data_IF_683253803083
#
_entry.id   IF_683253803083
#
_cell.length_a   1.000
_cell.length_b   1.000
_cell.length_c   1.000
_cell.angle_alpha   90.00
_cell.angle_beta   90.00
_cell.angle_gamma   90.00
#
_symmetry.space_group_name_H-M   'P 1'
#
loop_
_entity.id
_entity.type
_entity.pdbx_description
1 polymer ?
#
# COMPACT_ATOMS: atom_id res chain seq x y z
N UNK A 1 17.33 3.97 60.23
CA UNK A 1 17.06 3.06 61.33
C UNK A 1 15.68 4.37 61.94
N UNK A 2 14.45 4.06 61.27
CA UNK A 2 13.12 4.80 62.45
C UNK A 2 12.31 3.91 61.47
N UNK A 3 11.03 3.21 61.71
CA UNK A 3 9.91 2.41 61.70
C UNK A 3 8.36 3.55 61.58
N UNK A 4 8.12 3.55 60.63
CA UNK A 4 6.63 2.56 61.59
C UNK A 4 5.58 2.74 60.03
N UNK A 5 4.98 1.65 59.57
CA UNK A 5 2.99 1.23 59.68
C UNK A 5 2.21 2.30 58.81
N UNK A 6 1.15 1.49 58.28
CA UNK A 6 0.59 0.39 58.29
C UNK A 6 -0.85 0.81 57.40
N UNK A 7 -1.57 -0.28 56.71
CA UNK A 7 -3.15 -0.19 56.26
C UNK A 7 -3.31 0.20 54.73
N UNK A 8 -3.41 -0.59 53.86
CA UNK A 8 -4.98 -1.23 53.43
C UNK A 8 -6.59 -0.68 53.13
N UNK A 9 -6.52 -0.70 51.94
CA UNK A 9 -8.11 -0.33 51.83
C UNK A 9 -8.34 -1.21 50.16
N UNK A 10 -8.72 -2.33 50.41
CA UNK A 10 -9.42 -2.99 49.49
C UNK A 10 -10.89 -2.82 49.40
N UNK A 11 -11.87 -2.20 48.77
CA UNK A 11 -12.80 -1.99 48.38
C UNK A 11 -14.13 -2.49 47.52
N UNK A 12 -14.82 -3.46 47.93
CA UNK A 12 -15.88 -3.78 47.62
C UNK A 12 -16.74 -3.26 46.67
N UNK A 13 -17.30 -3.89 45.53
CA UNK A 13 -18.63 -3.27 44.94
C UNK A 13 -19.60 -5.39 44.93
N UNK A 14 -19.98 -5.59 45.36
CA UNK A 14 -21.38 -6.26 45.27
C UNK A 14 -22.62 -5.67 45.07
N UNK A 15 -23.51 -5.58 44.14
CA UNK A 15 -24.82 -6.04 43.96
C UNK A 15 -25.80 -4.58 44.25
N UNK A 16 -26.66 -4.81 42.84
CA UNK A 16 -28.04 -4.65 43.05
C UNK A 16 -28.83 -4.19 41.66
N UNK A 17 -29.54 -4.66 41.11
CA UNK A 17 -30.78 -4.94 41.71
C UNK A 17 -31.91 -5.12 40.32
N UNK A 18 -32.57 -6.16 39.58
CA UNK A 18 -33.54 -6.40 38.62
C UNK A 18 -34.77 -4.97 39.07
N UNK A 19 -35.43 -5.15 37.78
CA UNK A 19 -36.90 -4.69 37.91
C UNK A 19 -37.27 -5.05 36.13
N UNK A 20 -38.21 -6.39 35.76
CA UNK A 20 -39.22 -6.20 35.47
C UNK A 20 -40.20 -5.58 34.43
N UNK A 21 -40.26 -5.84 32.90
CA UNK A 21 -41.48 -5.93 32.70
C UNK A 21 -41.73 -6.69 31.08
N UNK A 22 -43.24 -7.70 31.85
CA UNK A 22 -43.61 -8.33 30.75
C UNK A 22 -44.72 -7.42 29.72
N UNK A 23 -45.18 -8.27 28.81
CA UNK A 23 -46.27 -8.67 28.02
C UNK A 23 -46.44 -9.71 27.42
N UNK A 24 -47.43 -10.54 27.74
CA UNK A 24 -48.41 -11.33 27.23
C UNK A 24 -48.93 -11.10 25.79
N UNK A 25 -49.65 -12.16 25.21
CA UNK A 25 -49.86 -13.25 24.96
C UNK A 25 -50.63 -13.69 23.67
N UNK A 26 -50.60 -14.95 23.03
CA UNK A 26 -51.43 -16.13 22.53
C UNK A 26 -52.43 -16.01 21.56
N UNK A 27 -52.51 -16.41 20.39
CA UNK A 27 -53.23 -16.97 20.19
C UNK A 27 -53.59 -18.26 19.02
N UNK A 28 -53.98 -19.22 19.22
CA UNK A 28 -53.96 -21.18 18.85
C UNK A 28 -54.71 -21.25 17.08
N UNK A 29 -53.69 -22.27 16.72
CA UNK A 29 -54.13 -23.26 16.21
C UNK A 29 -55.09 -23.35 14.57
N UNK A 30 -54.60 -24.18 13.68
CA UNK A 30 -54.95 -25.44 12.88
C UNK A 30 -55.54 -25.15 11.30
N UNK A 31 -54.77 -25.93 10.77
CA UNK A 31 -55.60 -27.03 9.61
C UNK A 31 -54.17 -26.93 8.39
N UNK A 32 -54.26 -27.72 8.34
CA UNK A 32 -52.91 -28.46 6.92
C UNK A 32 -53.95 -28.55 5.88
N UNK A 33 -53.60 -28.54 4.74
CA UNK A 33 -52.25 -29.88 4.24
C UNK A 33 -51.79 -29.34 2.51
N UNK A 34 -50.67 -29.48 1.89
CA UNK A 34 -49.81 -29.88 0.71
C UNK A 34 -49.46 -29.24 0.05
N UNK A 35 -48.16 -29.02 -0.55
CA UNK A 35 -47.63 -29.19 -1.43
C UNK A 35 -45.98 -29.21 -1.22
N UNK A 36 -45.58 -30.28 -1.77
CA UNK A 36 -43.99 -30.25 -2.53
C UNK A 36 -43.97 -29.34 -3.63
N UNK A 37 -42.39 -29.08 -3.86
CA UNK A 37 -41.98 -28.39 -4.87
C UNK A 37 -40.78 -29.17 -5.56
N UNK A 38 -41.08 -29.74 -6.06
CA UNK A 38 -40.16 -30.32 -7.13
C UNK A 38 -38.87 -29.08 -7.80
N UNK A 39 -38.26 -29.11 -6.84
CA UNK A 39 -36.77 -27.69 -7.43
C UNK A 39 -35.66 -28.89 -8.27
N UNK A 40 -36.42 -29.39 -9.74
CA UNK A 40 -35.37 -29.13 -10.68
C UNK A 40 -33.87 -28.88 -10.48
N UNK A 41 -32.97 -29.76 -10.02
CA UNK A 41 -31.58 -28.72 -10.59
C UNK A 41 -31.66 -28.97 -11.34
N UNK A 42 -31.29 -27.87 -12.21
CA UNK A 42 -30.23 -27.20 -14.01
C UNK A 42 -29.24 -27.46 -13.12
N UNK A 43 -27.96 -27.98 -13.79
CA UNK A 43 -26.73 -27.68 -13.13
C UNK A 43 -26.56 -26.13 -14.03
N UNK A 44 -26.39 -24.76 -13.44
CA UNK A 44 -25.74 -23.28 -14.34
C UNK A 44 -24.30 -24.33 -14.71
N UNK A 45 -24.55 -24.71 -15.97
CA UNK A 45 -23.11 -24.54 -16.54
C UNK A 45 -22.04 -23.24 -16.79
N UNK A 46 -21.59 -23.51 -15.56
CA UNK A 46 -20.44 -21.89 -15.47
C UNK A 46 -19.65 -22.07 -16.51
N UNK A 47 -20.03 -21.63 -17.57
CA UNK A 47 -19.30 -20.79 -18.80
C UNK A 47 -18.04 -20.22 -18.20
N UNK A 48 -17.26 -20.25 -18.49
CA UNK A 48 -15.54 -19.49 -17.77
C UNK A 48 -16.05 -18.26 -18.30
N UNK A 49 -16.39 -17.45 -17.63
CA UNK A 49 -15.78 -15.92 -18.36
C UNK A 49 -14.49 -15.89 -17.84
N UNK A 50 -14.23 -15.90 -18.72
CA UNK A 50 -12.70 -15.31 -19.87
C UNK A 50 -12.43 -14.00 -18.76
N UNK A 51 -11.95 -14.16 -17.46
CA UNK A 51 -11.49 -12.98 -16.92
C UNK A 51 -10.57 -12.12 -17.66
N UNK A 52 -11.47 -11.48 -18.22
CA UNK A 52 -10.34 -10.36 -19.14
C UNK A 52 -9.93 -9.14 -18.44
N UNK A 53 -8.30 -9.81 -18.01
CA UNK A 53 -7.97 -9.03 -17.00
C UNK A 53 -7.25 -7.68 -18.11
N UNK A 54 -7.96 -6.64 -18.56
CA UNK A 54 -7.43 -5.74 -18.60
C UNK A 54 -5.90 -5.30 -18.62
N UNK A 55 -5.24 -5.94 -19.70
CA UNK A 55 -3.89 -5.89 -19.52
C UNK A 55 -3.66 -4.79 -20.69
N UNK A 56 -2.97 -3.64 -19.51
CA UNK A 56 -2.63 -2.55 -20.08
C UNK A 56 -1.50 -2.66 -21.07
N UNK A 57 -1.76 -2.03 -22.54
CA UNK A 57 -0.41 -2.97 -23.31
C UNK A 57 0.40 -1.56 -23.44
N UNK A 58 1.39 -2.00 -22.76
CA UNK A 58 2.82 -1.08 -22.81
C UNK A 58 3.50 -0.93 -24.74
N UNK A 59 3.26 0.24 -24.64
CA UNK A 59 4.04 0.36 -26.15
C UNK A 59 5.81 -0.12 -26.39
N UNK A 60 5.98 -0.75 -27.54
CA UNK A 60 7.45 -1.10 -27.75
C UNK A 60 8.36 0.46 -27.53
N UNK A 61 7.97 1.19 -28.36
CA UNK A 61 8.53 2.53 -28.54
C UNK A 61 8.30 3.25 -27.09
N UNK A 62 7.98 2.68 -26.39
CA UNK A 62 7.28 4.35 -25.22
C UNK A 62 8.83 3.90 -24.36
N UNK A 63 8.96 5.73 -24.12
CA UNK A 63 10.08 5.75 -23.66
C UNK A 63 10.19 5.00 -22.19
N UNK A 64 11.31 5.40 -21.19
CA UNK A 64 11.62 4.10 -19.86
C UNK A 64 10.50 4.88 -19.10
N UNK A 65 11.12 6.16 -19.23
CA UNK A 65 9.61 7.02 -18.19
C UNK A 65 8.12 6.75 -18.13
N UNK A 66 8.10 6.43 -19.94
CA UNK A 66 6.49 6.34 -19.90
C UNK A 66 6.41 4.80 -19.72
N UNK A 67 6.79 3.75 -19.68
CA UNK A 67 6.91 2.59 -19.48
C UNK A 67 7.43 2.28 -17.65
N UNK A 68 8.04 2.77 -17.14
CA UNK A 68 7.61 2.49 -15.57
C UNK A 68 5.96 3.47 -15.21
N UNK A 69 5.50 4.06 -15.79
CA UNK A 69 4.76 4.92 -15.53
C UNK A 69 3.39 3.89 -15.81
N UNK A 70 3.26 3.20 -17.19
CA UNK A 70 2.57 2.34 -17.61
C UNK A 70 2.57 1.16 -16.46
N UNK A 71 3.66 0.71 -15.95
CA UNK A 71 3.51 -0.47 -15.24
C UNK A 71 2.94 -0.16 -13.75
N UNK A 72 3.11 1.22 -13.28
CA UNK A 72 2.81 1.51 -12.28
C UNK A 72 1.26 1.74 -12.03
N UNK A 73 0.52 2.25 -13.13
CA UNK A 73 -0.60 2.26 -13.04
C UNK A 73 -1.53 1.04 -13.46
N UNK A 74 -0.64 -0.20 -14.23
CA UNK A 74 -0.94 -1.63 -14.41
C UNK A 74 -1.35 -2.32 -12.95
N UNK A 75 -0.24 -1.93 -11.94
CA UNK A 75 0.17 -2.61 -10.38
C UNK A 75 -1.32 -2.00 -9.98
N UNK A 76 -1.97 -0.44 -10.06
CA UNK A 76 -2.44 -0.08 -9.11
C UNK A 76 -4.19 -0.64 -9.61
N UNK A 77 -4.13 -0.82 -10.73
CA UNK A 77 -5.33 -1.28 -11.70
C UNK A 77 -5.58 -3.22 -11.03
N UNK A 78 -4.55 -3.75 -10.72
CA UNK A 78 -4.16 -5.28 -10.87
C UNK A 78 -5.90 -6.15 -9.97
N UNK A 79 -6.33 -6.42 -10.41
CA UNK A 79 -7.51 -6.62 -9.48
C UNK A 79 -6.86 -8.00 -8.92
N UNK A 80 -6.23 -8.91 -9.11
CA UNK A 80 -5.32 -10.12 -8.48
C UNK A 80 -4.61 -9.35 -7.08
N UNK A 81 -3.83 -8.03 -6.83
CA UNK A 81 -2.89 -7.71 -6.34
C UNK A 81 -3.78 -7.66 -4.61
N UNK A 82 -3.66 -8.62 -4.27
CA UNK A 82 -4.41 -8.74 -2.39
C UNK A 82 -3.77 -8.34 -1.60
N UNK A 83 -2.58 -7.75 -1.77
CA UNK A 83 -1.66 -7.52 -0.63
C UNK A 83 -1.53 -6.51 0.27
N UNK A 84 -1.13 -6.57 1.38
CA UNK A 84 -0.80 -5.14 2.09
C UNK A 84 0.33 -4.65 1.97
N UNK A 85 0.94 -3.50 1.17
CA UNK A 85 1.95 -2.50 1.40
C UNK A 85 2.07 -1.76 2.47
N UNK A 86 3.40 -1.68 3.20
CA UNK A 86 3.25 -1.01 4.15
C UNK A 86 3.12 -1.82 5.66
N UNK A 87 4.32 -2.51 5.95
CA UNK A 87 4.19 -3.24 7.29
C UNK A 87 3.18 -2.84 8.76
N UNK A 88 3.04 -4.04 8.67
CA UNK A 88 1.93 -4.03 10.33
C UNK A 88 3.35 -3.76 11.09
N UNK A 89 3.15 -2.76 12.15
CA UNK A 89 4.17 -2.28 13.35
C UNK A 89 4.43 -3.65 13.93
N UNK A 90 3.65 -4.43 14.31
CA UNK A 90 4.39 -5.81 15.15
C UNK A 90 5.21 -6.61 13.80
N UNK A 91 4.30 -6.74 12.49
CA UNK A 91 5.34 -7.09 11.62
C UNK A 91 6.45 -6.77 11.07
N UNK A 92 6.94 -5.60 11.23
CA UNK A 92 8.05 -4.25 11.41
C UNK A 92 8.80 -5.16 12.32
N UNK A 93 8.50 -5.24 13.69
CA UNK A 93 8.77 -5.49 14.48
C UNK A 93 9.68 -6.76 14.49
N UNK A 94 9.08 -7.95 13.84
CA UNK A 94 9.34 -9.26 13.89
C UNK A 94 10.27 -9.41 12.79
N UNK A 95 10.30 -8.24 11.75
CA UNK A 95 11.35 -8.32 10.83
C UNK A 95 10.86 -8.91 9.55
N UNK A 96 9.30 -8.50 8.99
CA UNK A 96 8.46 -8.22 8.22
C UNK A 96 8.28 -7.23 7.46
N UNK A 97 9.25 -7.36 6.25
CA UNK A 97 9.50 -6.19 5.60
C UNK A 97 8.98 -5.68 4.55
N UNK A 98 7.43 -5.29 3.97
CA UNK A 98 7.08 -4.55 2.68
C UNK A 98 6.40 -3.60 3.48
N UNK A 99 7.89 -2.31 2.76
CA UNK A 99 7.27 -0.61 3.11
C UNK A 99 7.18 -0.47 1.34
N UNK A 100 6.45 0.78 1.07
CA UNK A 100 6.54 1.52 -0.17
C UNK A 100 7.89 1.03 -0.91
N UNK A 101 9.02 0.94 -0.90
CA UNK A 101 10.33 0.30 -2.01
C UNK A 101 9.72 -0.59 -2.00
N UNK A 102 9.15 -1.61 -1.75
CA UNK A 102 8.78 -2.76 -2.69
C UNK A 102 7.82 -2.50 -3.62
N UNK A 103 6.97 -1.65 -3.91
CA UNK A 103 6.60 -1.52 -5.14
C UNK A 103 7.54 -0.56 -6.29
N UNK A 104 7.88 0.12 -5.83
CA UNK A 104 9.55 0.59 -6.52
C UNK A 104 10.07 -0.59 -7.42
N UNK A 105 10.18 -1.86 -6.77
CA UNK A 105 11.56 -2.80 -6.83
C UNK A 105 10.62 -3.60 -7.68
N UNK A 106 9.22 -3.61 -7.62
CA UNK A 106 7.89 -4.43 -8.62
C UNK A 106 7.99 -3.42 -9.75
N UNK A 107 7.88 -2.56 -9.81
CA UNK A 107 8.11 -1.22 -11.17
C UNK A 107 8.84 -2.10 -11.73
N UNK A 108 10.61 -1.92 -10.85
CA UNK A 108 11.72 -1.99 -11.83
C UNK A 108 11.96 -3.65 -12.06
N UNK A 109 11.50 -4.54 -11.76
CA UNK A 109 11.42 -6.15 -12.05
C UNK A 109 10.46 -6.32 -12.85
N UNK A 110 9.51 -5.61 -12.77
CA UNK A 110 8.38 -6.07 -14.22
C UNK A 110 9.20 -4.76 -15.25
N UNK A 111 9.61 -3.91 -15.17
CA UNK A 111 10.08 -3.63 -16.60
C UNK A 111 11.62 -4.15 -16.97
N UNK A 112 12.39 -4.77 -16.37
CA UNK A 112 13.49 -5.22 -17.13
C UNK A 112 13.30 -6.50 -17.38
N UNK A 113 12.00 -7.32 -16.78
CA UNK A 113 11.85 -8.81 -17.47
C UNK A 113 10.14 -8.81 -17.27
N UNK A 114 9.63 -9.26 -18.79
CA UNK A 114 8.48 -10.14 -19.18
C UNK A 114 7.81 -11.28 -18.14
N UNK A 115 8.87 -11.96 -18.02
CA UNK A 115 8.68 -13.17 -17.00
C UNK A 115 8.34 -12.80 -15.84
N UNK A 116 8.63 -11.87 -15.08
CA UNK A 116 8.11 -10.86 -13.62
C UNK A 116 7.15 -10.25 -13.92
N UNK A 117 6.82 -9.56 -14.76
CA UNK A 117 5.26 -9.46 -15.38
C UNK A 117 4.11 -9.87 -15.50
N UNK A 118 4.39 -11.45 -16.29
CA UNK A 118 3.62 -12.68 -16.23
C UNK A 118 3.27 -12.68 -15.04
N UNK A 119 4.45 -12.99 -13.93
CA UNK A 119 4.23 -13.35 -13.08
C UNK A 119 2.88 -12.66 -11.66
N UNK A 120 3.31 -11.20 -12.14
CA UNK A 120 2.65 -10.12 -11.64
C UNK A 120 1.26 -10.49 -11.70
N UNK A 121 0.91 -10.54 -12.98
CA UNK A 121 -0.09 -10.37 -13.62
C UNK A 121 -1.10 -11.60 -13.72
N UNK A 122 -0.55 -12.68 -12.92
CA UNK A 122 -1.41 -13.89 -12.62
C UNK A 122 -1.15 -13.68 -11.00
N UNK A 123 -0.40 -13.27 -10.48
CA UNK A 123 -0.79 -13.22 -8.91
C UNK A 123 -1.35 -12.21 -8.15
N UNK A 124 -0.75 -10.83 -9.04
CA UNK A 124 -1.12 -9.64 -8.53
C UNK A 124 0.11 -8.72 -8.72
N UNK A 125 1.33 -9.68 -8.12
CA UNK A 125 2.33 -9.03 -7.03
C UNK A 125 3.84 -10.12 -7.05
N UNK A 126 4.65 -9.82 -7.03
CA UNK A 126 6.22 -10.35 -6.66
C UNK A 126 6.50 -10.67 -5.17
N UNK A 127 6.74 -11.83 -5.01
CA UNK A 127 7.42 -12.06 -4.00
C UNK A 127 8.70 -11.69 -3.62
N UNK A 128 9.22 -11.86 -2.14
CA UNK A 128 10.62 -11.37 -2.14
C UNK A 128 11.99 -12.14 -3.10
N UNK A 129 11.69 -12.94 -3.02
CA UNK A 129 13.02 -13.88 -3.52
C UNK A 129 12.79 -13.60 -5.12
N UNK A 130 11.32 -13.28 -5.55
CA UNK A 130 11.30 -13.17 -7.46
C UNK A 130 11.58 -11.39 -7.78
N UNK A 131 11.56 -10.70 -6.47
CA UNK A 131 12.28 -9.41 -6.50
C UNK A 131 13.74 -9.25 -6.85
N UNK A 132 14.27 -9.99 -5.97
CA UNK A 132 15.72 -10.69 -5.82
C UNK A 132 16.08 -11.10 -7.20
N UNK A 133 15.53 -11.84 -7.87
CA UNK A 133 15.77 -12.62 -9.26
C UNK A 133 15.77 -11.19 -10.39
N UNK A 134 15.17 -10.52 -10.28
CA UNK A 134 14.58 -9.49 -11.26
C UNK A 134 14.95 -8.02 -11.34
N UNK A 135 15.11 -8.10 -10.26
CA UNK A 135 15.54 -6.08 -10.34
C UNK A 135 17.09 -6.11 -10.08
N UNK A 136 17.93 -5.78 -11.36
CA UNK A 136 19.28 -5.68 -11.10
C UNK A 136 19.61 -4.22 -10.70
N UNK A 137 18.43 -3.56 -10.66
CA UNK A 137 19.33 -2.32 -10.22
C UNK A 137 19.63 -1.84 -8.40
N UNK A 138 18.41 -2.16 -7.91
CA UNK A 138 17.80 -2.19 -6.08
C UNK A 138 18.08 -3.36 -5.58
N UNK A 139 19.51 -3.60 -6.13
CA UNK A 139 20.24 -4.97 -5.38
C UNK A 139 19.75 -5.34 -3.56
N UNK A 140 19.86 -6.53 -3.44
CA UNK A 140 20.48 -6.28 -1.73
C UNK A 140 21.78 -5.70 -1.36
N UNK A 141 22.71 -6.05 -1.96
CA UNK A 141 23.95 -5.36 -1.93
C UNK A 141 24.14 -3.89 -2.09
N UNK A 142 23.53 -3.61 -3.15
CA UNK A 142 23.03 -2.01 -3.07
C UNK A 142 22.42 -1.39 -1.98
N UNK A 143 21.05 -1.96 -1.43
CA UNK A 143 20.02 -1.40 -0.69
C UNK A 143 20.62 -1.19 0.60
N UNK A 144 21.87 -2.21 1.17
CA UNK A 144 22.43 -2.89 2.49
C UNK A 144 23.17 -2.09 2.47
N UNK A 145 24.35 -1.69 1.89
CA UNK A 145 25.51 -0.40 1.53
C UNK A 145 26.01 0.39 2.36
N UNK A 146 24.67 1.00 2.75
CA UNK A 146 24.88 1.95 4.11
C UNK A 146 24.04 1.74 5.36
N UNK A 147 24.20 2.46 6.40
CA UNK A 147 23.30 2.74 7.61
C UNK A 147 22.07 3.42 7.81
N UNK A 148 21.55 3.72 6.74
CA UNK A 148 20.30 4.17 6.87
C UNK A 148 19.33 3.13 6.97
N UNK A 149 18.10 4.09 8.03
CA UNK A 149 17.23 2.91 8.43
C UNK A 149 16.07 2.71 8.05
N UNK A 150 15.42 3.17 6.74
CA UNK A 150 14.00 3.52 6.05
C UNK A 150 15.03 3.00 4.39
N UNK A 151 14.18 2.06 3.77
CA UNK A 151 14.51 1.27 2.70
C UNK A 151 13.93 2.42 0.99
N UNK A 152 13.68 3.09 1.65
CA UNK A 152 13.20 4.67 0.63
C UNK A 152 14.32 5.55 0.49
N UNK A 153 14.63 5.48 1.94
CA UNK A 153 16.11 6.46 1.88
C UNK A 153 17.26 5.64 1.28
N UNK A 154 17.78 4.44 1.64
CA UNK A 154 18.40 3.14 1.27
C UNK A 154 18.22 3.81 -0.86
N UNK A 155 17.03 3.55 -1.21
CA UNK A 155 16.95 3.83 -2.42
C UNK A 155 17.15 4.98 -2.99
N UNK A 156 16.96 5.91 -2.39
CA UNK A 156 17.82 6.77 -2.59
C UNK A 156 19.17 7.36 -2.68
N UNK A 157 19.88 6.78 -2.00
CA UNK A 157 21.49 6.27 -1.78
C UNK A 157 22.21 5.69 -3.29
N UNK A 158 21.07 4.38 -3.31
CA UNK A 158 21.70 3.94 -4.30
C UNK A 158 21.70 4.85 -5.77
N UNK A 159 20.22 5.18 -5.67
CA UNK A 159 19.76 6.29 -7.36
C UNK A 159 21.55 7.02 -7.14
N UNK A 160 21.67 7.80 -5.85
CA UNK A 160 22.79 9.12 -5.67
C UNK A 160 23.65 8.43 -6.55
N UNK A 161 24.08 7.29 -5.99
CA UNK A 161 25.85 6.64 -6.28
C UNK A 161 25.54 6.26 -8.03
N UNK A 162 24.76 5.53 -7.93
CA UNK A 162 24.46 4.38 -9.41
C UNK A 162 23.60 4.66 -10.34
N UNK A 163 22.68 6.04 -10.26
CA UNK A 163 21.81 6.49 -11.20
C UNK A 163 21.94 7.94 -11.32
N UNK A 164 20.12 8.61 -11.47
CA UNK A 164 20.54 9.89 -11.24
C UNK A 164 19.61 10.17 -9.98
N UNK A 165 20.10 11.25 -9.06
CA UNK A 165 19.07 11.50 -8.18
C UNK A 165 19.43 13.46 -8.29
N UNK A 166 18.25 14.00 -8.17
CA UNK A 166 18.13 15.04 -7.91
C UNK A 166 17.38 15.68 -6.54
N UNK A 167 17.45 16.97 -5.89
CA UNK A 167 16.59 17.68 -4.88
C UNK A 167 16.10 18.78 -5.36
N UNK A 168 15.87 18.99 -6.48
CA UNK A 168 15.03 20.45 -7.62
C UNK A 168 14.02 19.34 -8.04
N UNK A 169 12.26 19.79 -7.96
CA UNK A 169 11.41 19.87 -8.11
C UNK A 169 11.36 19.97 -9.92
N UNK A 170 12.36 20.95 -10.55
CA UNK A 170 12.07 21.05 -11.59
C UNK A 170 12.84 19.95 -12.54
N UNK A 171 13.16 18.95 -11.79
CA UNK A 171 14.31 17.69 -12.43
C UNK A 171 13.00 16.29 -12.39
N UNK A 172 11.81 16.24 -11.77
CA UNK A 172 10.83 15.51 -11.91
C UNK A 172 10.70 15.52 -13.09
N UNK A 173 10.57 14.18 -13.80
CA UNK A 173 10.01 13.84 -14.80
C UNK A 173 8.86 12.68 -14.84
N UNK A 174 7.94 11.88 -16.07
CA UNK A 174 7.40 11.30 -16.34
C UNK A 174 7.89 9.79 -16.10
N UNK A 175 7.42 8.67 -15.00
CA UNK A 175 8.13 7.77 -14.06
C UNK A 175 9.32 7.91 -13.08
N UNK A 176 9.51 8.72 -12.75
CA UNK A 176 10.38 8.97 -11.91
C UNK A 176 9.95 8.32 -10.24
N UNK A 177 11.07 8.02 -9.60
CA UNK A 177 10.73 8.08 -7.88
C UNK A 177 10.86 8.94 -7.15
N UNK A 178 9.62 9.43 -6.78
CA UNK A 178 9.60 10.75 -5.80
C UNK A 178 9.70 10.17 -4.27
N UNK A 179 11.14 11.04 -3.38
CA UNK A 179 10.74 10.55 -2.26
C UNK A 179 10.69 11.54 -1.57
N UNK A 180 9.71 11.40 -0.61
CA UNK A 180 9.23 12.03 0.57
C UNK A 180 8.98 11.87 1.97
N UNK A 181 9.17 12.86 2.37
CA UNK A 181 9.20 13.08 4.39
C UNK A 181 8.34 14.16 4.98
N UNK A 182 8.66 14.04 6.50
CA UNK A 182 8.05 15.17 6.79
C UNK A 182 8.89 16.00 7.61
N UNK A 183 8.29 17.74 7.78
CA UNK A 183 9.55 18.64 7.88
C UNK A 183 10.37 19.08 6.11
N UNK A 184 10.45 20.09 6.11
CA UNK A 184 11.06 20.81 5.26
C UNK A 184 12.66 20.05 4.58
N UNK A 185 13.37 19.54 5.49
CA UNK A 185 14.90 19.16 5.19
C UNK A 185 15.08 18.61 3.91
N UNK A 186 15.94 18.48 3.28
CA UNK A 186 16.07 17.38 2.12
C UNK A 186 16.99 16.60 2.46
N UNK A 187 17.39 16.01 3.26
CA UNK A 187 18.76 14.50 3.77
C UNK A 187 17.85 13.30 3.36
N UNK A 188 19.19 12.37 3.28
CA UNK A 188 18.35 11.14 2.94
C UNK A 188 17.58 10.46 4.20
N UNK A 189 17.91 10.90 5.11
CA UNK A 189 17.46 10.37 6.41
C UNK A 189 16.13 10.42 6.77
N UNK A 190 15.57 11.81 6.52
CA UNK A 190 14.25 12.23 6.30
C UNK A 190 13.25 11.73 5.53
N UNK A 191 14.16 10.73 4.36
CA UNK A 191 12.99 10.39 3.67
C UNK A 191 12.18 8.87 4.54
N UNK A 192 10.89 9.31 4.36
CA UNK A 192 10.11 8.21 4.82
C UNK A 192 9.11 7.76 3.75
N UNK A 193 9.20 7.41 2.40
CA UNK A 193 8.41 7.01 1.06
C UNK A 193 8.93 7.00 -0.21
N UNK A 194 8.63 6.57 -0.95
CA UNK A 194 8.90 7.04 -2.52
C UNK A 194 7.48 6.60 -2.84
N UNK A 195 7.27 6.92 -4.37
CA UNK A 195 5.84 7.08 -5.30
C UNK A 195 6.36 7.18 -6.92
N UNK A 196 5.74 7.06 -7.97
CA UNK A 196 6.08 6.77 -9.12
C UNK A 196 5.28 8.09 -9.66
N UNK A 197 6.12 8.88 -10.50
CA UNK A 197 5.13 9.88 -11.33
C UNK A 197 4.15 8.97 -12.16
N UNK A 198 3.00 9.26 -12.60
CA UNK A 198 2.03 8.51 -13.57
C UNK A 198 1.72 9.56 -14.54
N UNK A 199 1.60 10.81 -14.07
CA UNK A 199 1.39 11.89 -14.69
C UNK A 199 1.70 13.38 -14.46
N UNK A 200 2.16 14.24 -15.38
CA UNK A 200 2.19 15.35 -15.24
C UNK A 200 1.64 16.36 -16.25
N UNK A 201 0.80 16.92 -15.43
CA UNK A 201 -0.18 18.10 -16.58
C UNK A 201 0.35 19.37 -15.91
N UNK A 202 -0.04 20.64 -16.80
CA UNK A 202 -0.25 21.82 -16.51
C UNK A 202 -1.15 22.08 -16.34
N UNK A 203 -2.04 22.99 -14.92
CA UNK A 203 -2.59 23.63 -14.34
C UNK A 203 -2.96 25.04 -14.23
N UNK A 204 -3.28 25.96 -15.26
CA UNK A 204 -3.65 27.17 -14.96
C UNK A 204 -1.55 27.41 -15.67
N UNK A 205 -0.81 28.08 -14.63
CA UNK A 205 0.37 28.21 -14.60
C UNK A 205 1.55 27.47 -13.99
N UNK A 206 0.58 26.44 -13.15
CA UNK A 206 1.05 25.16 -12.28
C UNK A 206 1.84 23.89 -12.47
N UNK A 207 2.36 23.53 -12.71
CA UNK A 207 2.71 22.04 -13.02
C UNK A 207 2.57 21.04 -11.61
N UNK A 208 1.76 20.62 -11.77
CA UNK A 208 1.09 19.37 -11.37
C UNK A 208 1.72 17.96 -11.41
N UNK A 209 2.68 16.96 -10.38
CA UNK A 209 2.99 16.16 -10.76
C UNK A 209 1.85 14.62 -9.88
N UNK A 210 1.39 14.45 -10.64
CA UNK A 210 0.45 13.07 -10.38
C UNK A 210 1.43 11.64 -9.82
N UNK A 211 1.09 10.92 -9.29
CA UNK A 211 1.56 10.02 -8.41
C UNK A 211 0.75 8.85 -8.27
N UNK A 212 1.59 7.39 -8.02
CA UNK A 212 1.40 6.11 -7.54
C UNK A 212 1.61 5.79 -6.56
N UNK A 213 1.28 5.31 -5.64
CA UNK A 213 2.24 4.85 -4.57
C UNK A 213 1.50 4.03 -3.56
N UNK A 214 2.31 3.00 -3.46
CA UNK A 214 2.02 2.16 -2.39
C UNK A 214 1.89 2.78 -0.93
N UNK A 215 0.54 3.15 -0.90
CA UNK A 215 0.23 3.58 1.18
C UNK A 215 0.08 2.12 2.21
N UNK A 216 -0.50 3.19 3.00
CA UNK A 216 -0.36 2.01 4.12
C UNK A 216 -2.03 1.78 4.24
N UNK A 217 -2.30 0.69 4.70
CA UNK A 217 -3.24 -0.15 5.09
C UNK A 217 -3.29 -1.48 5.45
N UNK A 218 -2.36 -1.72 7.41
CA UNK A 218 -2.53 -2.98 8.20
C UNK A 218 -3.87 -3.03 8.83
N UNK A 219 -3.54 -4.12 9.49
CA UNK A 219 -4.89 -4.05 10.20
C UNK A 219 -4.78 -2.86 11.61
N UNK A 220 -5.82 -2.15 11.84
CA UNK A 220 -6.41 -1.49 12.34
C UNK A 220 -7.00 -1.98 13.66
N UNK A 221 -6.18 -1.32 14.90
CA UNK A 221 -7.61 -1.71 16.03
C UNK A 221 -8.86 -0.55 16.30
N UNK A 222 -10.02 -1.86 15.86
CA UNK A 222 -11.32 -0.58 15.99
C UNK A 222 -11.76 -1.38 16.91
N UNK A 223 -11.96 -0.82 18.28
CA UNK A 223 -12.64 -1.03 19.59
C UNK A 223 -12.24 -2.13 19.42
N UNK A 224 -11.29 -2.27 20.53
CA UNK A 224 -10.37 -3.64 20.76
C UNK A 224 -10.17 -4.62 19.39
N UNK A 225 -10.64 -4.71 18.22
CA UNK A 225 -10.49 -5.90 17.68
C UNK A 225 -9.45 -5.16 16.52
N UNK A 226 -8.44 -6.29 16.09
CA UNK A 226 -7.47 -5.69 14.66
C UNK A 226 -8.59 -5.97 13.52
N UNK A 227 -8.98 -4.97 12.83
CA UNK A 227 -9.96 -5.44 11.71
C UNK A 227 -8.76 -4.82 10.72
N UNK A 228 -8.68 -5.44 9.42
CA UNK A 228 -8.05 -5.53 8.19
C UNK A 228 -8.42 -4.81 7.47
N UNK A 229 -8.11 -3.75 7.19
CA UNK A 229 -8.14 -2.68 6.35
C UNK A 229 -7.30 -2.58 5.02
N UNK A 230 -8.23 -2.96 3.58
CA UNK A 230 -7.61 -3.09 2.45
C UNK A 230 -6.77 -1.84 1.61
N UNK A 231 -5.61 -1.59 1.54
CA UNK A 231 -5.15 -0.79 0.69
C UNK A 231 -3.91 -1.56 0.06
N UNK A 232 -3.25 -1.84 -1.49
CA UNK A 232 -2.34 -2.02 -2.11
C UNK A 232 -1.62 -1.14 -2.36
N UNK A 233 -2.06 -0.39 -3.62
CA UNK A 233 -1.52 0.89 -4.33
C UNK A 233 -2.72 1.44 -4.63
N UNK A 234 -2.46 3.15 -4.46
CA UNK A 234 -3.32 4.05 -4.67
C UNK A 234 -2.91 4.97 -6.13
N UNK A 235 -3.77 5.88 -6.30
CA UNK A 235 -3.40 7.26 -7.20
C UNK A 235 -4.24 8.23 -6.26
N UNK A 236 -4.31 9.39 -6.91
CA UNK A 236 -5.63 10.64 -6.40
C UNK A 236 -4.59 11.78 -5.71
N UNK A 237 -3.42 11.37 -5.65
CA UNK A 237 -2.33 13.07 -5.06
C UNK A 237 -1.43 13.44 -6.43
N UNK A 238 -1.01 14.39 -5.57
CA UNK A 238 -0.12 15.08 -6.46
C UNK A 238 0.92 15.89 -5.98
N UNK A 239 1.73 16.15 -6.35
CA UNK A 239 3.31 17.21 -6.05
C UNK A 239 2.75 18.72 -6.34
N UNK A 240 2.82 19.11 -5.79
CA UNK A 240 3.13 20.86 -6.56
C UNK A 240 4.65 21.33 -7.28
N UNK A 241 5.57 21.93 -7.75
CA UNK A 241 5.76 22.63 -7.97
C UNK A 241 7.22 23.13 -6.73
N UNK A 242 6.05 23.59 -5.55
CA UNK A 242 6.49 24.06 -4.61
C UNK A 242 7.20 23.10 -3.68
N UNK A 243 7.03 21.50 -4.18
CA UNK A 243 7.96 20.54 -3.28
C UNK A 243 6.53 20.06 -2.33
N UNK A 244 5.66 20.39 -2.30
CA UNK A 244 4.52 20.38 -1.08
C UNK A 244 3.15 19.01 -1.70
N UNK A 245 3.45 17.89 -1.07
CA UNK A 245 2.90 16.55 -1.72
C UNK A 245 1.20 16.46 -0.51
N UNK A 246 0.77 16.45 -1.85
CA UNK A 246 -0.90 17.14 -0.75
C UNK A 246 -1.71 15.69 -0.72
N UNK A 247 -2.14 15.38 0.45
CA UNK A 247 -2.93 13.88 0.59
C UNK A 247 -3.53 14.64 1.67
N UNK A 248 -5.31 14.46 1.60
CA UNK A 248 -6.05 15.07 2.66
C UNK A 248 -5.88 15.48 3.48
N UNK A 249 -5.21 14.69 4.42
CA UNK A 249 -4.70 14.85 6.47
C UNK A 249 -3.20 14.96 6.62
N UNK A 250 -2.35 14.81 5.80
CA UNK A 250 -1.03 15.17 5.89
C UNK A 250 -0.40 15.66 4.97
N UNK A 251 0.57 17.05 5.41
CA UNK A 251 1.49 17.48 4.64
C UNK A 251 2.79 16.73 4.96
N UNK A 252 2.93 16.25 3.44
CA UNK A 252 4.83 15.58 3.26
C UNK A 252 5.63 16.82 2.64
N UNK A 253 6.72 16.98 2.39
CA UNK A 253 7.66 17.46 1.31
C UNK A 253 8.50 16.48 0.95
N UNK A 254 8.37 16.97 -0.53
CA UNK A 254 9.64 16.53 -1.30
C UNK A 254 10.67 16.68 -1.07
N UNK A 255 11.57 15.39 -0.92
CA UNK A 255 13.38 14.89 -0.21
C UNK A 255 14.33 15.07 -1.79
N UNK A 256 13.09 14.58 -2.74
CA UNK A 256 14.37 14.07 -3.90
C UNK A 256 13.34 13.42 -5.30
N UNK A 257 14.07 13.46 -6.64
CA UNK A 257 13.81 12.41 -7.54
C UNK A 257 14.62 11.80 -7.77
N UNK A 258 14.30 10.31 -8.32
CA UNK A 258 15.87 9.59 -9.02
C UNK A 258 14.74 8.41 -10.19
N UNK A 259 15.73 8.04 -10.83
CA UNK A 259 15.44 7.14 -11.82
C UNK A 259 16.87 6.15 -12.18
N UNK A 260 16.67 5.08 -12.52
CA UNK A 260 17.64 4.27 -13.16
C UNK A 260 17.97 5.12 -14.35
N UNK A 261 19.72 5.17 -14.89
CA UNK A 261 20.03 5.54 -15.82
C UNK A 261 19.93 4.55 -17.04
#
# INVERSE_FOLDING_TARGET
MKHLFFLLILGSLWSCQESTHQKQSNTSANKQPQRKPIVNKEPPSSIPTKKVTHQLNIPYDASAGQKRALLAEEAYQNPQDTRTYGGDPKAKARGEKLDCSYFIREVEATFQSEEARKIKQQKGYLAPHELVKYNPFFTNKRLYANKLSSLSGKMADVLQKHGFYSTKVSDVRLGDYVFIGKGKVRDLKSISHVMVINRVDTVGKQIRYYFIDAGYRGLKKVNGKLVKVKRSVRKGYYLTDKGTVWSKKYIRYFKGTGRPR
#
